data_IF_263717363914
#
_entry.id   IF_263717363914
#
_cell.length_a   1.000
_cell.length_b   1.000
_cell.length_c   1.000
_cell.angle_alpha   90.00
_cell.angle_beta   90.00
_cell.angle_gamma   90.00
#
_symmetry.space_group_name_H-M   'P 1'
#
loop_
_entity.id
_entity.type
_entity.pdbx_description
1 polymer ?
#
# COMPACT_ATOMS: atom_id res chain seq x y z
N UNK A 1 -6.68 4.65 -18.35
CA UNK A 1 -7.03 3.79 -17.25
C UNK A 1 -5.76 3.42 -16.24
N UNK A 2 -4.81 3.85 -15.70
CA UNK A 2 -3.66 3.00 -15.05
C UNK A 2 -4.17 2.82 -13.81
N UNK A 3 -4.19 1.27 -14.24
CA UNK A 3 -4.68 0.17 -13.07
C UNK A 3 -2.91 0.32 -12.42
N UNK A 4 -3.11 0.46 -10.55
CA UNK A 4 -2.23 0.65 -10.31
C UNK A 4 -1.47 -0.86 -10.42
N UNK A 5 0.42 -0.88 -10.38
CA UNK A 5 0.74 -2.46 -10.48
C UNK A 5 0.91 -2.93 -9.16
N UNK A 6 -0.15 -2.49 -8.51
CA UNK A 6 0.03 -3.32 -7.10
C UNK A 6 -0.38 -4.35 -7.34
N UNK A 7 0.04 -5.53 -7.20
CA UNK A 7 -0.77 -6.95 -7.65
C UNK A 7 -1.20 -7.32 -6.25
N UNK A 8 -2.42 -8.38 -6.02
CA UNK A 8 -2.77 -9.02 -5.04
C UNK A 8 -2.13 -9.87 -4.73
N UNK A 9 -1.71 -10.58 -3.72
CA UNK A 9 -1.12 -11.73 -2.77
C UNK A 9 -1.69 -12.91 -3.37
N UNK A 10 -1.41 -13.55 -3.87
CA UNK A 10 -2.07 -15.09 -3.73
C UNK A 10 -2.16 -15.83 -3.05
N UNK A 11 -0.97 -15.52 -1.59
CA UNK A 11 -1.38 -16.24 -0.20
C UNK A 11 -2.78 -15.31 0.37
N UNK A 12 -2.81 -14.13 0.28
CA UNK A 12 -3.53 -13.65 1.34
C UNK A 12 -4.41 -12.43 0.14
N UNK A 13 -5.57 -12.33 -0.06
CA UNK A 13 -6.24 -11.39 -0.72
C UNK A 13 -6.92 -9.94 -0.30
N UNK A 14 -5.88 -10.10 0.86
CA UNK A 14 -6.08 -9.30 1.89
C UNK A 14 -5.06 -8.29 1.63
N UNK A 15 -3.43 -8.62 1.10
CA UNK A 15 -2.27 -8.13 1.30
C UNK A 15 -2.03 -8.15 -0.73
N UNK A 16 -2.15 -6.65 -0.69
CA UNK A 16 -1.54 -6.25 -2.25
C UNK A 16 -0.02 -5.14 -1.73
N UNK A 17 0.41 -5.97 -3.19
CA UNK A 17 2.13 -5.85 -3.45
C UNK A 17 2.19 -5.43 -4.56
N UNK A 18 2.79 -3.99 -3.99
CA UNK A 18 2.95 -3.06 -4.93
C UNK A 18 4.43 -3.03 -5.12
N UNK A 19 4.98 -3.26 -6.03
CA UNK A 19 6.62 -2.94 -6.35
C UNK A 19 6.80 -1.95 -7.64
N UNK A 20 7.79 -0.99 -7.12
CA UNK A 20 8.06 -0.20 -8.11
C UNK A 20 9.55 -0.10 -8.28
N UNK A 21 10.04 0.37 -9.05
CA UNK A 21 11.80 0.46 -9.70
C UNK A 21 12.80 0.94 -8.78
N UNK A 22 12.50 1.99 -7.46
CA UNK A 22 12.90 2.51 -6.30
C UNK A 22 12.06 2.19 -5.13
N UNK A 23 11.57 1.67 -4.96
CA UNK A 23 10.50 1.22 -4.12
C UNK A 23 9.39 0.08 -3.66
N UNK A 24 9.11 -0.43 -3.20
CA UNK A 24 8.10 -1.46 -2.26
C UNK A 24 7.35 -1.13 -1.40
N UNK A 25 5.79 -1.43 -1.45
CA UNK A 25 5.17 -1.09 -0.24
C UNK A 25 3.89 -2.34 -0.21
N UNK A 26 3.72 -3.16 0.57
CA UNK A 26 2.54 -3.42 0.96
C UNK A 26 1.61 -3.35 2.09
N UNK A 27 0.37 -3.22 0.67
CA UNK A 27 -0.90 -2.65 1.46
C UNK A 27 -1.32 -3.94 1.73
N UNK A 28 -2.00 -3.85 3.16
CA UNK A 28 -2.65 -5.12 3.77
C UNK A 28 -3.82 -4.31 3.94
N UNK A 29 -5.06 -5.04 4.00
CA UNK A 29 -6.53 -4.64 3.95
C UNK A 29 -6.98 -5.48 5.64
N UNK A 30 -6.68 -4.46 6.70
CA UNK A 30 -7.32 -5.72 7.94
C UNK A 30 -8.89 -4.85 8.00
N UNK A 31 -9.57 -5.43 9.04
CA UNK A 31 -11.17 -4.75 9.26
C UNK A 31 -11.26 -3.56 9.66
N UNK A 32 -10.33 -2.78 10.55
CA UNK A 32 -10.27 -1.85 11.08
C UNK A 32 -9.81 -0.21 10.16
N UNK A 33 -8.77 -0.50 9.59
CA UNK A 33 -7.82 0.21 8.68
C UNK A 33 -6.84 -0.28 7.94
N UNK A 34 -6.64 0.58 7.00
CA UNK A 34 -5.55 -0.20 5.61
C UNK A 34 -4.44 0.12 5.87
N UNK A 35 -2.99 -0.33 6.18
CA UNK A 35 -2.15 -0.64 6.62
C UNK A 35 -0.94 -0.81 5.52
N UNK A 36 -0.23 0.57 5.17
CA UNK A 36 0.83 0.58 4.20
C UNK A 36 2.01 0.29 4.65
N UNK A 37 3.21 -0.56 4.58
CA UNK A 37 4.29 -1.04 4.78
C UNK A 37 5.70 -0.60 3.72
N UNK A 38 6.35 0.61 3.74
CA UNK A 38 7.22 0.67 2.33
C UNK A 38 8.30 0.09 2.44
N UNK A 39 9.02 -0.55 2.09
CA UNK A 39 10.27 -1.38 2.30
C UNK A 39 11.83 -0.62 1.61
N UNK A 40 11.11 0.47 0.99
CA UNK A 40 12.52 1.55 0.33
C UNK A 40 13.54 2.11 1.05
N UNK A 41 13.00 2.14 2.24
CA UNK A 41 14.15 2.72 3.23
C UNK A 41 14.40 2.07 4.84
N UNK A 42 15.50 1.68 5.22
CA UNK A 42 15.60 1.58 6.62
C UNK A 42 15.99 2.57 7.45
N UNK A 43 14.98 2.78 8.38
CA UNK A 43 13.95 1.84 9.07
C UNK A 43 12.63 1.48 7.89
N UNK A 44 12.16 0.62 7.73
CA UNK A 44 11.06 0.34 6.80
C UNK A 44 9.56 1.09 7.51
N UNK A 45 9.18 2.03 6.56
CA UNK A 45 7.86 3.21 7.07
C UNK A 45 6.90 2.16 7.06
N UNK A 46 5.77 2.22 7.92
CA UNK A 46 4.38 2.09 8.09
C UNK A 46 3.90 3.27 8.54
N UNK A 47 2.12 2.98 7.49
CA UNK A 47 1.29 4.01 7.79
C UNK A 47 0.16 3.38 7.66
N UNK A 48 -1.37 3.78 8.65
CA UNK A 48 -2.29 2.89 8.53
C UNK A 48 -3.35 4.24 8.30
N UNK A 49 -3.97 3.63 7.23
CA UNK A 49 -5.16 4.51 6.94
C UNK A 49 -6.56 4.21 7.09
N UNK A 50 -7.31 4.90 7.52
CA UNK A 50 -8.77 4.90 8.23
C UNK A 50 -9.32 4.60 7.01
N UNK A 51 -10.30 3.70 7.04
CA UNK A 51 -11.28 3.32 5.42
C UNK A 51 -12.21 4.68 5.22
N UNK A 52 -12.28 5.59 6.74
CA UNK A 52 -12.92 7.00 6.00
C UNK A 52 -12.15 7.47 4.97
N UNK A 53 -11.03 7.37 4.31
CA UNK A 53 -10.40 7.82 3.54
C UNK A 53 -10.46 7.52 2.37
N UNK A 54 -11.05 8.07 0.81
CA UNK A 54 -11.05 7.20 -0.11
C UNK A 54 -9.85 7.03 -0.86
N UNK A 55 -10.20 5.57 -1.52
CA UNK A 55 -9.55 4.79 -2.17
C UNK A 55 -8.54 5.78 -3.14
N UNK A 56 -8.44 6.30 -3.79
CA UNK A 56 -7.89 7.41 -4.34
C UNK A 56 -6.83 8.02 -3.85
N UNK A 57 -7.31 8.20 -2.38
CA UNK A 57 -6.23 9.34 -1.42
C UNK A 57 -5.31 8.55 -0.91
N UNK A 58 -5.63 7.23 -0.76
CA UNK A 58 -4.95 6.34 0.15
C UNK A 58 -3.90 5.85 -1.02
N UNK A 59 -4.29 5.51 -2.41
CA UNK A 59 -3.36 5.76 -3.09
C UNK A 59 -2.54 6.96 -3.52
N UNK A 60 -2.75 8.15 -3.66
CA UNK A 60 -2.44 9.14 -3.57
C UNK A 60 -1.05 9.62 -2.70
N UNK A 61 -1.48 8.97 -1.64
CA UNK A 61 -0.62 9.07 -0.89
C UNK A 61 0.79 8.08 -0.83
N UNK A 62 0.50 6.71 -1.24
CA UNK A 62 0.93 5.55 -1.37
C UNK A 62 2.20 5.85 -2.65
N UNK A 63 1.22 6.61 -3.50
CA UNK A 63 2.09 6.99 -4.99
C UNK A 63 3.26 8.20 -4.44
N UNK A 64 2.81 8.75 -3.65
CA UNK A 64 3.81 10.21 -3.78
C UNK A 64 4.89 9.59 -2.54
N UNK A 65 5.29 8.11 -2.14
CA UNK A 65 5.84 7.66 -1.15
C UNK A 65 6.45 7.96 0.44
N UNK A 66 7.14 7.83 0.80
CA UNK A 66 7.53 7.86 2.27
C UNK A 66 8.20 9.21 2.31
#
# INVERSE_FOLDING_TARGET
>A
MQALGATRSDQDPCDWIWEQPSWSAVVRLDQQDLGVTWTSERPPRSCSYPYGLTRADVETAIRLGP
#
